data_IF_053893208468
#
_entry.id   IF_053893208468
#
_cell.length_a   1.000
_cell.length_b   1.000
_cell.length_c   1.000
_cell.angle_alpha   90.00
_cell.angle_beta   90.00
_cell.angle_gamma   90.00
#
_symmetry.space_group_name_H-M   'P 1'
#
loop_
_entity.id
_entity.type
_entity.pdbx_description
1 polymer ?
#
# COMPACT_ATOMS: atom_id res chain seq x y z
N UNK A 1 -12.07 -1.65 -45.85
CA UNK A 1 -11.99 -0.47 -45.24
C UNK A 1 -12.79 0.92 -44.98
N UNK A 2 -13.88 1.09 -44.82
CA UNK A 2 -14.57 2.30 -44.22
C UNK A 2 -15.62 2.23 -43.24
N UNK A 3 -15.84 0.67 -42.86
CA UNK A 3 -16.92 1.19 -41.71
C UNK A 3 -16.55 1.70 -40.17
N UNK A 4 -14.87 1.45 -39.74
CA UNK A 4 -15.05 1.22 -38.79
C UNK A 4 -14.10 3.07 -38.47
N UNK A 5 -13.99 3.82 -39.44
CA UNK A 5 -13.72 5.48 -39.59
C UNK A 5 -15.21 5.86 -39.13
N UNK A 6 -15.99 5.46 -39.68
CA UNK A 6 -17.50 6.27 -39.48
C UNK A 6 -18.15 6.21 -37.88
N UNK A 7 -17.76 5.10 -37.28
CA UNK A 7 -17.99 4.95 -36.03
C UNK A 7 -17.37 5.73 -35.07
N UNK A 8 -15.92 6.01 -35.64
CA UNK A 8 -15.25 6.63 -34.18
C UNK A 8 -15.20 8.06 -34.44
N UNK A 9 -15.95 8.70 -35.82
CA UNK A 9 -16.31 10.37 -36.03
C UNK A 9 -17.51 10.49 -35.47
N UNK A 10 -18.48 9.82 -35.39
CA UNK A 10 -19.86 9.82 -34.87
C UNK A 10 -19.48 9.79 -33.28
N UNK A 11 -18.72 8.72 -32.93
CA UNK A 11 -18.18 8.84 -31.09
C UNK A 11 -17.96 10.26 -30.86
N UNK A 12 -17.17 10.71 -31.83
CA UNK A 12 -16.34 12.43 -31.25
C UNK A 12 -16.94 13.19 -31.73
N UNK A 13 -17.78 13.23 -32.45
CA UNK A 13 -18.94 14.51 -32.63
C UNK A 13 -19.83 14.30 -31.62
N UNK A 14 -20.07 13.52 -30.87
CA UNK A 14 -21.21 12.96 -29.71
C UNK A 14 -20.59 13.70 -28.58
N UNK A 15 -19.02 13.65 -28.60
CA UNK A 15 -18.23 14.26 -27.34
C UNK A 15 -18.12 15.72 -27.50
N UNK A 16 -17.77 16.14 -28.38
CA UNK A 16 -17.59 17.73 -28.90
C UNK A 16 -19.22 18.57 -28.61
N UNK A 17 -20.54 17.89 -28.62
CA UNK A 17 -21.47 18.56 -28.56
C UNK A 17 -21.77 18.68 -27.22
N UNK A 18 -21.19 17.93 -26.26
CA UNK A 18 -21.42 17.58 -24.66
C UNK A 18 -20.55 18.89 -24.00
N UNK A 19 -19.67 19.74 -25.01
CA UNK A 19 -19.47 21.24 -24.32
C UNK A 19 -19.93 22.15 -24.78
N UNK A 20 -21.04 22.17 -25.17
CA UNK A 20 -21.77 23.48 -26.01
C UNK A 20 -22.99 23.45 -25.66
N UNK A 21 -23.65 22.79 -24.40
CA UNK A 21 -25.14 22.99 -24.17
C UNK A 21 -25.17 23.50 -22.60
N UNK A 22 -26.04 24.49 -21.87
CA UNK A 22 -25.46 24.12 -20.67
C UNK A 22 -25.84 23.41 -19.52
N UNK A 23 -25.87 23.25 -17.95
CA UNK A 23 -25.64 22.37 -17.07
C UNK A 23 -26.43 21.58 -16.83
N UNK A 24 -28.32 22.30 -16.87
CA UNK A 24 -29.29 21.63 -16.36
C UNK A 24 -29.72 20.57 -17.55
N UNK A 25 -29.34 21.06 -18.74
CA UNK A 25 -29.70 19.76 -19.76
C UNK A 25 -28.86 18.16 -19.68
N UNK A 26 -27.78 18.30 -19.18
CA UNK A 26 -27.23 17.11 -18.73
C UNK A 26 -27.50 16.46 -18.17
N UNK A 27 -27.66 16.86 -16.78
CA UNK A 27 -28.62 16.23 -15.83
C UNK A 27 -29.74 14.83 -16.42
N UNK A 28 -31.05 16.10 -17.24
CA UNK A 28 -31.98 15.09 -17.74
C UNK A 28 -31.69 13.89 -18.83
N UNK A 29 -30.27 14.22 -19.65
CA UNK A 29 -29.94 13.23 -20.26
C UNK A 29 -29.61 12.08 -19.48
N UNK A 30 -28.95 12.27 -18.60
CA UNK A 30 -27.97 11.13 -17.41
C UNK A 30 -29.10 10.65 -16.85
N UNK A 31 -30.51 10.87 -16.58
CA UNK A 31 -31.79 10.86 -15.92
C UNK A 31 -32.66 9.66 -16.76
N UNK A 32 -32.51 10.15 -18.25
CA UNK A 32 -33.05 9.46 -19.18
C UNK A 32 -32.26 7.65 -19.59
N UNK A 33 -30.83 8.02 -19.91
CA UNK A 33 -30.10 7.35 -19.58
C UNK A 33 -30.38 6.45 -18.47
N UNK A 34 -30.43 6.67 -17.41
CA UNK A 34 -29.79 5.83 -16.40
C UNK A 34 -31.61 5.21 -16.23
N UNK A 35 -32.20 5.97 -16.41
CA UNK A 35 -34.03 5.05 -16.71
C UNK A 35 -33.70 3.98 -17.78
N UNK A 36 -33.66 4.13 -19.47
CA UNK A 36 -33.43 3.32 -20.27
C UNK A 36 -32.74 2.33 -20.00
N UNK A 37 -31.33 2.40 -18.89
CA UNK A 37 -30.78 1.14 -18.39
C UNK A 37 -31.44 -0.22 -17.24
N UNK A 38 -31.88 0.41 -16.43
CA UNK A 38 -32.54 -0.13 -15.38
C UNK A 38 -33.86 -0.71 -15.94
N UNK A 39 -34.59 0.01 -16.78
CA UNK A 39 -35.81 -0.70 -17.63
C UNK A 39 -35.45 -1.75 -18.71
N UNK A 40 -34.15 -1.58 -19.75
CA UNK A 40 -33.65 -2.92 -20.11
C UNK A 40 -32.97 -4.25 -18.90
N UNK A 41 -32.91 -3.57 -17.88
CA UNK A 41 -32.15 -4.57 -17.06
C UNK A 41 -33.38 -5.28 -16.10
N UNK A 42 -34.40 -4.64 -16.03
CA UNK A 42 -36.05 -5.30 -15.63
C UNK A 42 -36.27 -6.28 -16.80
N UNK A 43 -36.39 -5.78 -18.07
CA UNK A 43 -36.75 -6.21 -19.19
C UNK A 43 -35.97 -8.04 -19.23
N UNK A 44 -34.40 -7.82 -19.34
CA UNK A 44 -33.82 -9.05 -19.85
C UNK A 44 -34.27 -9.76 -18.26
N UNK A 45 -34.50 -9.54 -17.15
CA UNK A 45 -34.60 -10.19 -16.41
C UNK A 45 -35.93 -10.81 -16.38
N UNK A 46 -37.12 -10.32 -16.47
CA UNK A 46 -38.37 -10.67 -16.78
C UNK A 46 -38.52 -12.11 -18.14
N UNK A 47 -37.65 -11.51 -19.36
CA UNK A 47 -37.30 -12.22 -20.21
C UNK A 47 -36.96 -13.43 -20.02
N UNK A 48 -35.91 -13.25 -18.91
CA UNK A 48 -35.06 -14.80 -18.70
C UNK A 48 -35.78 -15.33 -17.76
N UNK A 49 -36.66 -14.79 -16.54
CA UNK A 49 -37.56 -15.86 -15.84
C UNK A 49 -39.06 -16.21 -16.83
N UNK A 50 -39.41 -15.72 -17.57
CA UNK A 50 -40.53 -16.15 -18.59
C UNK A 50 -40.20 -17.40 -19.29
N UNK A 51 -38.64 -17.57 -20.09
CA UNK A 51 -37.91 -18.74 -20.61
C UNK A 51 -37.89 -20.00 -19.62
N UNK A 52 -37.77 -19.60 -18.44
CA UNK A 52 -37.43 -20.55 -17.16
C UNK A 52 -39.02 -21.31 -17.31
N UNK A 53 -40.13 -20.24 -17.14
CA UNK A 53 -40.99 -20.73 -16.43
C UNK A 53 -42.31 -21.66 -17.69
N UNK A 54 -41.97 -21.17 -18.87
CA UNK A 54 -42.83 -21.68 -20.33
C UNK A 54 -42.21 -22.01 -21.16
N UNK A 55 -41.41 -23.88 -20.64
CA UNK A 55 -40.25 -24.52 -21.49
C UNK A 55 -40.96 -24.94 -22.90
N UNK A 56 -39.58 -25.15 -23.57
CA UNK A 56 -39.42 -26.23 -24.85
C UNK A 56 -38.99 -27.45 -23.99
N UNK A 57 -39.96 -28.51 -24.54
CA UNK A 57 -39.11 -29.98 -24.33
C UNK A 57 -38.26 -30.47 -25.64
N UNK A 58 -37.39 -31.10 -25.62
CA UNK A 58 -36.50 -32.19 -26.61
C UNK A 58 -35.09 -31.44 -26.81
N UNK A 59 -34.83 -32.61 -26.82
CA UNK A 59 -34.11 -34.05 -26.62
C UNK A 59 -32.95 -33.95 -26.04
N UNK A 60 -33.04 -35.59 -24.95
CA UNK A 60 -32.75 -36.13 -24.86
C UNK A 60 -31.05 -36.36 -24.27
N UNK A 61 -29.88 -36.90 -23.66
CA UNK A 61 -28.38 -37.65 -23.53
C UNK A 61 -28.11 -37.65 -22.40
N UNK A 62 -28.36 -38.65 -21.42
CA UNK A 62 -28.83 -38.92 -19.96
C UNK A 62 -27.66 -40.25 -20.03
N UNK A 63 -26.55 -39.93 -18.53
CA UNK A 63 -26.52 -41.41 -18.25
C UNK A 63 -26.13 -40.57 -16.83
N UNK A 64 -26.80 -41.23 -15.81
CA UNK A 64 -26.93 -40.91 -14.75
C UNK A 64 -26.20 -42.46 -13.85
N UNK A 65 -25.57 -42.69 -12.46
CA UNK A 65 -25.99 -43.61 -11.61
C UNK A 65 -25.16 -42.91 -10.00
N UNK A 66 -25.90 -43.05 -8.89
CA UNK A 66 -25.66 -42.41 -7.63
C UNK A 66 -24.98 -43.54 -6.54
N UNK A 67 -24.08 -43.33 -5.58
CA UNK A 67 -24.66 -44.00 -3.86
C UNK A 67 -24.64 -45.27 -3.82
N UNK A 68 -23.46 -45.95 -3.09
CA UNK A 68 -23.81 -46.33 -1.71
C UNK A 68 -22.33 -46.44 -1.01
N UNK A 69 -22.32 -45.79 0.51
CA UNK A 69 -21.57 -46.40 1.06
C UNK A 69 -21.99 -47.35 1.97
N UNK A 70 -21.78 -48.60 2.48
CA UNK A 70 -21.31 -48.54 4.37
C UNK A 70 -19.68 -48.91 4.53
N UNK A 71 -19.35 -48.26 5.58
CA UNK A 71 -18.26 -48.53 6.54
C UNK A 71 -18.93 -49.85 7.49
N UNK A 72 -17.69 -50.66 7.98
CA UNK A 72 -16.97 -51.11 8.77
C UNK A 72 -15.45 -51.19 9.36
N UNK A 73 -15.45 -50.74 10.16
CA UNK A 73 -13.88 -50.63 11.07
C UNK A 73 -13.09 -51.94 10.75
N UNK A 74 -11.82 -51.86 11.17
CA UNK A 74 -10.67 -52.49 11.76
C UNK A 74 -9.34 -51.81 11.95
N UNK A 75 -8.71 -51.87 13.15
CA UNK A 75 -7.39 -51.40 13.12
C UNK A 75 -5.96 -52.38 12.87
N UNK A 76 -5.24 -51.97 12.54
CA UNK A 76 -3.47 -52.63 12.53
C UNK A 76 -2.48 -51.59 12.87
N UNK A 77 -1.38 -51.04 13.71
CA UNK A 77 -0.82 -50.23 13.22
C UNK A 77 0.61 -51.90 12.69
N UNK A 78 1.22 -51.19 11.47
CA UNK A 78 2.95 -51.80 12.13
C UNK A 78 3.93 -50.72 10.97
N UNK A 79 4.96 -50.27 11.92
CA UNK A 79 6.02 -49.86 11.03
C UNK A 79 6.90 -50.51 10.62
N UNK A 80 7.40 -50.56 9.26
CA UNK A 80 8.43 -50.68 8.91
C UNK A 80 9.37 -49.40 7.56
N UNK A 81 10.54 -49.43 8.28
CA UNK A 81 11.56 -48.67 7.80
C UNK A 81 11.98 -49.18 6.32
N UNK A 82 11.91 -48.36 5.43
CA UNK A 82 12.36 -48.66 3.71
C UNK A 82 13.27 -47.67 3.38
N UNK A 83 15.04 -47.42 3.45
CA UNK A 83 15.61 -46.43 3.22
C UNK A 83 15.81 -46.40 1.41
N UNK A 84 15.22 -45.50 0.97
CA UNK A 84 15.48 -44.97 -0.45
C UNK A 84 16.60 -43.66 -0.53
N UNK A 85 17.91 -44.09 -1.18
CA UNK A 85 18.57 -43.29 -1.98
C UNK A 85 18.22 -41.75 -2.07
N UNK A 86 19.55 -40.88 -1.97
CA UNK A 86 19.34 -39.46 -1.92
C UNK A 86 19.35 -38.97 -3.52
N UNK A 87 18.43 -38.33 -4.08
CA UNK A 87 19.22 -37.75 -5.12
C UNK A 87 18.77 -35.95 -4.51
N UNK A 88 20.25 -35.18 -5.02
CA UNK A 88 20.44 -33.70 -4.54
C UNK A 88 19.18 -33.08 -4.89
N UNK A 89 18.13 -32.75 -4.44
CA UNK A 89 16.92 -31.63 -4.78
C UNK A 89 17.50 -30.61 -4.53
N UNK A 90 18.47 -29.75 -5.46
CA UNK A 90 18.78 -27.87 -5.22
C UNK A 90 17.36 -27.54 -4.33
N UNK A 91 17.89 -26.93 -3.48
CA UNK A 91 17.91 -26.50 -2.24
C UNK A 91 17.37 -25.17 -2.98
N UNK A 92 16.11 -24.98 -3.27
CA UNK A 92 16.03 -23.13 -3.69
C UNK A 92 16.04 -23.09 -1.97
N UNK A 93 17.07 -22.03 -1.79
CA UNK A 93 17.21 -20.96 -0.67
C UNK A 93 15.94 -20.05 -0.22
N UNK A 94 15.68 -20.64 1.06
CA UNK A 94 14.62 -19.70 1.73
C UNK A 94 15.15 -18.16 1.46
N UNK A 95 14.43 -17.71 0.70
CA UNK A 95 14.67 -15.81 0.92
C UNK A 95 13.84 -15.27 2.23
N UNK A 96 13.99 -15.98 3.22
CA UNK A 96 13.48 -15.28 4.46
C UNK A 96 14.52 -15.34 5.45
N UNK A 97 15.64 -14.37 5.22
CA UNK A 97 16.44 -13.65 6.48
C UNK A 97 15.12 -12.35 6.87
N UNK A 98 15.71 -12.68 8.15
CA UNK A 98 15.00 -11.92 9.42
C UNK A 98 16.42 -10.81 9.09
N UNK A 99 17.59 -10.34 8.19
CA UNK A 99 18.41 -9.44 8.35
C UNK A 99 17.83 -8.30 7.04
N UNK A 100 16.36 -8.39 6.87
CA UNK A 100 15.93 -7.76 6.06
C UNK A 100 14.48 -6.95 6.06
N UNK A 101 14.57 -6.92 8.22
CA UNK A 101 13.77 -6.13 8.71
C UNK A 101 14.10 -5.16 9.53
N UNK A 102 13.80 -3.82 9.60
CA UNK A 102 13.85 -3.37 11.80
C UNK A 102 12.82 -3.49 12.27
N UNK A 103 13.03 -4.41 13.66
CA UNK A 103 11.99 -4.28 14.49
C UNK A 103 11.70 -3.11 15.94
N UNK A 104 11.14 -2.75 15.87
CA UNK A 104 10.35 -1.45 16.82
C UNK A 104 10.44 -2.16 17.85
N UNK A 105 10.77 -2.51 18.70
CA UNK A 105 10.36 -2.87 19.92
C UNK A 105 8.94 -2.13 21.24
N UNK A 106 7.99 -2.68 21.38
CA UNK A 106 6.86 -1.97 22.27
C UNK A 106 7.56 -2.04 23.65
N UNK A 107 6.84 -0.74 23.91
CA UNK A 107 7.36 -0.50 25.12
C UNK A 107 6.73 -1.38 26.48
N UNK A 108 5.68 -2.26 25.72
CA UNK A 108 4.97 -3.34 26.77
C UNK A 108 3.87 -4.31 25.82
N UNK A 109 3.59 -5.30 26.58
CA UNK A 109 2.69 -6.19 26.14
C UNK A 109 1.39 -5.80 25.72
N UNK A 110 1.05 -4.49 25.81
CA UNK A 110 -0.59 -3.86 24.93
C UNK A 110 -0.33 -3.25 23.67
N UNK A 111 1.18 -3.40 23.56
CA UNK A 111 1.08 -2.43 22.31
C UNK A 111 2.08 -4.07 21.52
N UNK A 112 1.93 -4.24 19.71
CA UNK A 112 2.72 -4.90 18.93
C UNK A 112 3.66 -4.26 18.59
N UNK A 113 4.95 -5.41 18.67
CA UNK A 113 5.99 -4.68 17.78
C UNK A 113 6.42 -4.30 16.62
N UNK A 114 6.69 -3.40 16.28
CA UNK A 114 6.68 -2.30 15.26
C UNK A 114 7.76 -2.98 14.13
N UNK A 115 7.52 -3.77 12.77
CA UNK A 115 8.00 -4.31 11.70
C UNK A 115 8.03 -3.52 10.74
N UNK A 116 9.54 -3.19 9.69
CA UNK A 116 9.57 -2.79 8.33
C UNK A 116 10.54 -3.39 7.65
N UNK A 117 10.34 -2.98 6.71
CA UNK A 117 11.58 -3.51 5.54
C UNK A 117 12.72 -2.46 5.69
N UNK A 118 13.68 -3.41 5.93
CA UNK A 118 14.82 -2.70 5.92
C UNK A 118 16.29 -3.26 4.63
N UNK A 119 17.23 -2.21 4.68
CA UNK A 119 18.35 -2.10 3.54
C UNK A 119 19.56 -1.95 4.23
N UNK A 120 20.68 -3.20 4.34
CA UNK A 120 21.79 -2.62 4.68
C UNK A 120 21.30 -2.30 6.38
N UNK A 121 20.74 -2.66 7.34
CA UNK A 121 20.50 -2.37 8.44
C UNK A 121 19.75 -0.52 8.90
N UNK A 122 18.88 -0.08 7.21
CA UNK A 122 18.68 1.40 7.28
C UNK A 122 17.23 0.81 7.17
N UNK A 123 16.18 1.82 7.63
CA UNK A 123 14.75 1.55 6.73
C UNK A 123 14.82 1.69 5.58
N UNK A 124 14.18 0.72 4.91
CA UNK A 124 13.57 0.47 3.47
C UNK A 124 12.18 1.23 3.13
N UNK A 125 12.18 2.94 2.74
CA UNK A 125 10.97 3.37 2.02
C UNK A 125 11.02 3.57 0.13
N UNK A 126 9.84 3.77 0.39
CA UNK A 126 9.05 3.45 -1.05
C UNK A 126 8.92 1.97 -1.64
N UNK A 127 9.50 1.57 -2.31
CA UNK A 127 9.13 0.20 -3.16
C UNK A 127 9.29 -0.84 -2.35
N UNK A 128 8.34 -1.43 -1.56
CA UNK A 128 8.75 -2.71 -0.63
C UNK A 128 8.39 -3.85 -1.37
N UNK A 129 9.03 -5.09 -1.16
CA UNK A 129 8.71 -5.85 -1.30
C UNK A 129 7.96 -6.72 -1.13
N UNK A 130 7.33 -7.64 -1.33
CA UNK A 130 6.04 -8.52 -0.89
C UNK A 130 6.05 -10.02 -1.91
N UNK A 131 6.32 -10.63 -0.95
CA UNK A 131 5.82 -12.31 -1.54
C UNK A 131 4.88 -12.98 -0.36
N UNK A 132 4.14 -13.25 -0.82
CA UNK A 132 3.11 -14.15 0.14
C UNK A 132 3.58 -15.53 0.66
N UNK A 133 3.92 -15.69 2.18
CA UNK A 133 4.40 -16.80 2.50
C UNK A 133 5.81 -17.12 2.39
N UNK A 134 6.94 -15.99 1.87
CA UNK A 134 8.46 -15.80 2.17
C UNK A 134 8.55 -14.46 2.94
N UNK A 135 8.50 -13.57 2.33
CA UNK A 135 8.02 -12.23 2.87
C UNK A 135 8.18 -12.18 4.91
N UNK A 136 9.05 -11.77 5.29
CA UNK A 136 8.74 -11.58 7.09
C UNK A 136 7.32 -10.06 7.11
N UNK A 137 6.27 -10.82 7.84
CA UNK A 137 5.24 -9.75 7.93
C UNK A 137 6.08 -8.21 8.39
N UNK A 138 5.38 -7.23 7.68
CA UNK A 138 5.50 -5.92 8.04
C UNK A 138 4.48 -5.17 8.58
N UNK A 139 4.46 -4.36 9.84
CA UNK A 139 3.15 -3.32 10.51
C UNK A 139 3.83 -1.57 9.75
N UNK A 140 3.59 -1.70 8.42
CA UNK A 140 4.11 -0.37 8.06
C UNK A 140 3.19 0.74 8.42
N UNK A 141 1.97 0.61 8.47
CA UNK A 141 1.04 1.71 8.80
C UNK A 141 0.91 1.86 10.41
N UNK A 142 1.67 0.76 11.22
CA UNK A 142 1.82 1.03 12.64
C UNK A 142 2.81 2.11 12.93
N UNK A 143 3.77 2.06 11.62
CA UNK A 143 5.08 2.57 11.86
C UNK A 143 4.92 3.94 11.48
N UNK A 144 4.21 4.19 10.15
CA UNK A 144 3.32 5.74 9.62
C UNK A 144 2.53 5.95 10.89
N UNK A 145 1.70 5.76 11.65
CA UNK A 145 0.45 6.25 12.45
C UNK A 145 1.32 6.98 14.09
N UNK A 146 2.91 5.92 13.91
CA UNK A 146 3.44 6.37 15.34
C UNK A 146 4.41 7.62 14.85
N UNK A 147 4.44 7.54 13.60
CA UNK A 147 5.75 8.98 12.99
C UNK A 147 4.82 9.76 13.12
N UNK A 148 3.74 9.69 12.51
CA UNK A 148 2.81 10.93 12.73
C UNK A 148 2.24 11.74 13.78
N UNK A 149 2.15 10.77 14.44
CA UNK A 149 2.11 11.11 16.43
C UNK A 149 2.77 11.94 17.15
N UNK A 150 4.54 11.68 16.56
CA UNK A 150 5.47 12.44 16.71
C UNK A 150 4.99 14.00 15.92
N UNK A 151 4.75 13.59 15.12
CA UNK A 151 5.07 15.22 14.50
C UNK A 151 3.90 16.19 14.73
N UNK A 152 2.30 15.52 14.54
CA UNK A 152 1.38 16.29 14.75
C UNK A 152 0.86 16.96 15.82
N UNK A 153 2.09 17.45 16.89
CA UNK A 153 2.42 17.81 18.36
C UNK A 153 1.16 19.12 18.59
N UNK A 154 0.81 20.26 17.78
CA UNK A 154 -0.26 21.11 17.37
C UNK A 154 -1.58 20.46 17.62
N UNK A 155 -1.95 19.28 16.76
CA UNK A 155 -3.38 18.51 16.64
C UNK A 155 -3.16 18.16 17.89
N UNK A 156 -2.52 17.57 18.57
CA UNK A 156 -2.58 16.71 19.60
C UNK A 156 -2.89 17.88 20.98
N UNK A 157 -1.89 18.86 20.91
CA UNK A 157 -2.52 19.86 21.99
C UNK A 157 -3.62 20.18 21.70
N UNK A 158 -4.54 20.77 20.87
CA UNK A 158 -5.64 20.95 20.54
C UNK A 158 -6.89 19.70 20.77
N UNK A 159 -6.19 19.00 21.07
CA UNK A 159 -7.64 17.18 20.99
C UNK A 159 -8.29 17.55 22.92
N UNK A 160 -9.22 17.56 22.44
CA UNK A 160 -10.41 18.03 23.80
C UNK A 160 -10.15 16.49 24.23
N UNK A 161 -9.86 16.05 25.68
CA UNK A 161 -9.74 14.41 26.14
C UNK A 161 -10.89 14.57 27.04
N UNK A 162 -11.69 15.51 27.09
CA UNK A 162 -12.86 15.39 28.19
C UNK A 162 -13.85 14.46 27.51
N UNK A 163 -13.96 14.75 25.83
CA UNK A 163 -15.26 14.18 25.59
C UNK A 163 -14.93 14.11 24.01
N UNK A 164 -15.53 13.31 22.98
CA UNK A 164 -15.47 13.08 21.73
C UNK A 164 -15.86 14.30 20.98
N UNK A 165 -15.21 15.06 20.12
CA UNK A 165 -15.66 16.23 19.26
C UNK A 165 -16.06 15.59 17.89
N UNK A 166 -17.43 16.34 17.96
CA UNK A 166 -18.29 16.47 16.84
C UNK A 166 -17.83 17.14 16.19
N UNK A 167 -17.43 17.24 14.34
CA UNK A 167 -17.16 18.21 13.58
C UNK A 167 -17.80 17.78 12.71
N UNK A 168 -18.75 18.97 12.10
CA UNK A 168 -19.62 19.57 11.18
C UNK A 168 -18.48 20.51 9.87
N UNK A 169 -18.91 19.84 8.90
CA UNK A 169 -18.12 20.82 8.07
C UNK A 169 -18.60 21.84 7.50
N UNK A 170 -20.07 21.99 7.55
CA UNK A 170 -20.68 23.40 7.65
C UNK A 170 -20.06 24.27 8.73
N UNK A 171 -19.16 24.24 9.92
CA UNK A 171 -18.46 24.84 11.13
C UNK A 171 -17.60 25.30 10.71
N UNK A 172 -17.33 26.29 9.19
CA UNK A 172 -15.78 26.69 8.86
C UNK A 172 -15.35 27.71 9.95
N UNK A 173 -14.59 27.08 10.64
CA UNK A 173 -13.57 28.34 11.40
C UNK A 173 -12.74 28.02 12.38
N UNK A 174 -13.20 27.13 12.85
CA UNK A 174 -12.75 26.67 14.55
C UNK A 174 -11.88 25.73 14.09
N UNK A 175 -10.23 26.28 14.39
CA UNK A 175 -9.19 25.32 13.65
C UNK A 175 -8.70 24.29 14.84
N UNK A 176 -9.06 24.75 16.22
CA UNK A 176 -9.13 23.76 17.38
C UNK A 176 -9.97 22.75 17.23
N UNK A 177 -11.33 22.96 16.96
CA UNK A 177 -12.41 22.14 17.19
C UNK A 177 -12.04 20.80 15.77
N UNK A 178 -11.12 21.06 14.87
CA UNK A 178 -10.91 20.38 13.46
C UNK A 178 -9.94 20.25 14.00
N UNK A 179 -9.02 20.41 14.59
CA UNK A 179 -7.71 19.37 15.21
C UNK A 179 -8.27 18.28 16.33
N UNK A 180 -8.84 18.95 17.07
CA UNK A 180 -9.64 17.83 17.82
C UNK A 180 -9.96 16.59 17.42
N UNK A 181 -11.10 16.83 16.49
CA UNK A 181 -11.58 15.73 15.86
C UNK A 181 -10.48 14.95 14.87
N UNK A 182 -9.98 15.61 14.44
CA UNK A 182 -8.29 15.25 13.51
C UNK A 182 -7.66 14.26 14.24
N UNK A 183 -7.38 14.41 15.61
CA UNK A 183 -6.34 14.19 16.42
C UNK A 183 -7.25 12.66 16.75
N UNK A 184 -8.31 12.98 17.78
CA UNK A 184 -9.03 11.87 17.92
C UNK A 184 -9.17 10.71 16.77
N UNK A 185 -9.40 11.12 15.04
CA UNK A 185 -10.03 10.24 14.31
C UNK A 185 -8.16 9.19 13.86
N UNK A 186 -7.28 10.27 14.30
CA UNK A 186 -6.03 9.65 14.12
C UNK A 186 -5.13 8.65 14.91
N UNK A 187 -5.80 8.92 16.09
CA UNK A 187 -5.66 8.39 17.45
C UNK A 187 -6.19 6.98 17.74
N UNK A 188 -7.28 6.64 16.56
CA UNK A 188 -7.77 5.73 16.82
C UNK A 188 -7.33 4.67 15.31
N UNK A 189 -6.29 5.49 14.71
CA UNK A 189 -5.17 4.69 13.64
C UNK A 189 -4.53 4.26 14.23
N UNK A 190 -3.58 4.98 14.78
CA UNK A 190 -2.69 4.56 16.14
C UNK A 190 -3.34 3.64 16.68
N UNK A 191 -4.40 3.30 17.45
CA UNK A 191 -5.05 2.65 18.31
C UNK A 191 -4.78 0.35 17.60
N UNK A 192 -5.67 1.13 16.44
CA UNK A 192 -6.17 -0.02 15.26
C UNK A 192 -4.28 -0.63 14.77
N UNK A 193 -3.75 -0.17 14.40
CA UNK A 193 -2.54 -0.68 14.01
C UNK A 193 -1.37 -0.73 15.52
N UNK A 194 -1.47 -0.61 16.30
CA UNK A 194 -0.29 -0.33 17.07
C UNK A 194 -0.82 -1.14 18.33
N UNK A 195 -2.05 -1.16 18.97
CA UNK A 195 -2.52 -1.98 20.10
C UNK A 195 -2.62 -3.76 19.92
N UNK A 196 -1.98 -4.30 20.91
CA UNK A 196 -1.99 -5.85 21.26
C UNK A 196 -3.65 -5.72 20.73
N UNK A 197 -3.77 -7.26 20.12
CA UNK A 197 -5.45 -8.23 20.58
C UNK A 197 -6.14 -7.74 21.33
N UNK A 198 -5.62 -8.02 22.82
CA UNK A 198 -6.00 -7.80 23.51
C UNK A 198 -6.24 -6.70 23.98
N UNK A 199 -5.92 -5.13 24.14
CA UNK A 199 -6.03 -4.25 23.81
C UNK A 199 -7.27 -3.18 22.83
N UNK A 200 -7.14 -4.20 21.90
CA UNK A 200 -8.02 -3.89 20.53
C UNK A 200 -9.75 -4.94 21.55
N UNK A 201 -9.35 -5.76 21.79
CA UNK A 201 -10.86 -6.19 22.61
C UNK A 201 -11.77 -5.48 23.15
N UNK A 202 -11.09 -5.29 24.25
CA UNK A 202 -11.29 -4.29 25.70
C UNK A 202 -11.97 -3.54 25.54
N UNK A 203 -11.12 -2.50 24.55
CA UNK A 203 -11.78 -1.36 24.10
C UNK A 203 -12.55 -1.01 22.90
N UNK A 204 -12.80 -2.09 21.72
CA UNK A 204 -13.35 -1.99 20.83
C UNK A 204 -14.40 -2.70 20.44
N UNK A 205 -14.08 -4.04 21.18
CA UNK A 205 -15.67 -4.77 20.99
C UNK A 205 -16.35 -5.14 22.37
N UNK A 206 -17.55 -5.79 21.65
CA UNK A 206 -18.93 -5.48 22.33
C UNK A 206 -18.88 -6.83 23.34
N UNK A 207 -18.64 -7.41 24.46
CA UNK A 207 -19.23 -8.52 24.89
C UNK A 207 -20.14 -8.58 25.24
N UNK A 208 -21.31 -8.42 24.84
CA UNK A 208 -22.62 -8.40 24.65
C UNK A 208 -23.61 -9.01 23.48
N UNK A 209 -22.12 -8.89 22.27
CA UNK A 209 -22.79 -9.09 20.72
C UNK A 209 -21.81 -10.16 20.39
N UNK A 210 -22.77 -11.58 19.89
CA UNK A 210 -21.58 -12.63 19.42
C UNK A 210 -20.75 -11.95 17.72
N UNK A 211 -21.35 -11.14 17.49
CA UNK A 211 -20.35 -10.32 16.07
C UNK A 211 -18.30 -10.71 16.83
N UNK A 212 -18.25 -11.79 15.83
CA UNK A 212 -16.37 -11.82 15.73
C UNK A 212 -15.76 -10.52 15.75
N UNK A 213 -15.32 -9.73 16.76
CA UNK A 213 -14.68 -8.74 16.67
C UNK A 213 -13.12 -8.62 15.88
N UNK A 214 -13.58 -8.84 14.44
CA UNK A 214 -12.15 -8.93 13.72
C UNK A 214 -11.69 -7.53 13.55
N UNK A 215 -10.19 -7.51 13.75
CA UNK A 215 -9.44 -6.61 13.57
C UNK A 215 -8.42 -6.66 12.50
N UNK A 216 -8.42 -7.80 11.40
CA UNK A 216 -7.51 -8.30 10.44
C UNK A 216 -8.73 -8.11 9.21
N UNK A 217 -8.26 -8.10 8.43
CA UNK A 217 -8.76 -8.33 6.55
C UNK A 217 -8.75 -9.31 6.41
N UNK A 218 -9.13 -9.58 4.63
CA UNK A 218 -8.89 -11.25 4.10
C UNK A 218 -7.81 -11.73 3.60
N UNK A 219 -6.29 -10.37 3.65
CA UNK A 219 -5.48 -10.81 3.37
C UNK A 219 -4.37 -11.47 4.32
N UNK A 220 -4.93 -10.75 6.16
CA UNK A 220 -4.82 -11.15 6.99
C UNK A 220 -3.45 -9.33 7.40
N UNK A 221 -3.91 -8.79 7.14
CA UNK A 221 -3.86 -7.04 7.68
C UNK A 221 -4.43 -6.75 8.37
N UNK A 222 -3.72 -5.76 9.03
CA UNK A 222 -4.29 -5.02 10.25
C UNK A 222 -5.51 -3.82 9.61
N UNK A 223 -6.22 -3.92 10.02
CA UNK A 223 -7.54 -2.87 9.40
C UNK A 223 -8.04 -1.98 10.66
N UNK A 224 -8.27 -0.62 9.44
CA UNK A 224 -8.83 0.76 10.65
C UNK A 224 -9.56 0.41 11.36
N UNK A 225 -9.93 1.01 12.57
CA UNK A 225 -10.84 0.88 13.50
C UNK A 225 -12.14 2.12 13.17
N UNK A 226 -13.29 1.81 12.55
CA UNK A 226 -13.75 3.23 12.18
C UNK A 226 -14.21 3.80 13.13
N UNK A 227 -14.69 3.52 14.22
CA UNK A 227 -15.25 4.53 15.84
C UNK A 227 -14.95 3.69 16.69
N UNK A 228 -15.11 4.52 17.84
CA UNK A 228 -14.20 4.64 19.39
C UNK A 228 -15.18 3.15 19.68
N UNK A 229 -15.31 2.46 20.68
CA UNK A 229 -16.10 1.12 20.86
C UNK A 229 -16.55 0.62 19.94
N UNK A 230 -15.90 0.77 18.87
CA UNK A 230 -16.53 -0.37 18.03
C UNK A 230 -17.66 -0.02 16.82
N UNK A 231 -17.79 -0.84 15.63
CA UNK A 231 -19.02 -0.75 14.83
C UNK A 231 -20.64 -0.66 15.89
N UNK A 232 -21.41 0.34 15.13
CA UNK A 232 -23.03 0.48 16.03
C UNK A 232 -22.99 0.35 17.38
N UNK A 233 -22.17 1.26 18.27
CA UNK A 233 -22.03 2.21 19.23
C UNK A 233 -22.69 3.19 19.31
N UNK A 234 -23.51 2.81 20.96
CA UNK A 234 -24.04 4.55 21.34
C UNK A 234 -22.78 5.34 21.64
N UNK A 235 -23.39 6.80 21.70
CA UNK A 235 -22.30 7.60 21.91
C UNK A 235 -21.86 7.58 23.30
N UNK A 236 -22.27 6.90 24.63
CA UNK A 236 -22.08 6.60 25.72
C UNK A 236 -21.42 5.48 25.62
N UNK A 237 -20.95 4.54 24.84
CA UNK A 237 -20.11 3.52 24.83
C UNK A 237 -19.03 3.87 24.08
N UNK A 238 -18.66 4.96 22.75
CA UNK A 238 -17.86 5.34 22.04
C UNK A 238 -17.18 6.55 23.04
N UNK A 239 -17.49 6.79 24.61
CA UNK A 239 -16.91 8.16 25.07
C UNK A 239 -16.43 7.48 26.37
N UNK A 240 -16.71 6.19 26.76
CA UNK A 240 -15.84 5.05 27.24
C UNK A 240 -14.74 4.80 27.11
N UNK A 241 -14.90 4.33 25.66
CA UNK A 241 -14.21 3.70 24.98
C UNK A 241 -12.63 4.60 24.87
N UNK A 242 -13.03 5.87 24.01
CA UNK A 242 -11.81 6.93 24.03
C UNK A 242 -11.58 7.33 25.81
N UNK A 243 -12.00 7.95 26.65
CA UNK A 243 -11.39 8.08 27.71
C UNK A 243 -10.68 7.31 28.71
N UNK A 244 -11.16 5.88 28.18
CA UNK A 244 -10.55 5.02 28.83
C UNK A 244 -9.29 4.72 28.33
N UNK A 245 -9.50 4.64 26.86
CA UNK A 245 -7.99 4.65 26.10
C UNK A 245 -7.21 5.74 26.25
N UNK A 246 -7.35 7.18 26.59
CA UNK A 246 -6.60 8.01 26.64
C UNK A 246 -5.89 8.12 27.96
N UNK A 247 -6.43 7.25 29.53
CA UNK A 247 -6.65 7.04 30.25
C UNK A 247 -5.32 6.27 30.25
N UNK A 248 -5.24 5.27 29.87
CA UNK A 248 -4.88 3.84 30.01
C UNK A 248 -3.90 3.92 28.87
N UNK A 249 -3.51 3.86 27.84
CA UNK A 249 -2.41 3.87 26.66
C UNK A 249 -2.10 4.99 25.77
N UNK A 250 -2.67 6.53 25.91
CA UNK A 250 -2.02 7.61 25.22
C UNK A 250 -0.97 8.23 25.37
N UNK A 251 -0.45 8.17 26.58
CA UNK A 251 1.14 8.40 27.28
C UNK A 251 2.15 7.90 26.59
N UNK A 252 1.72 5.86 26.86
CA UNK A 252 2.72 5.30 26.44
C UNK A 252 3.11 5.55 25.04
N UNK A 253 1.85 5.54 24.18
CA UNK A 253 1.92 6.01 22.72
C UNK A 253 2.56 6.90 22.46
N UNK A 254 2.52 8.20 22.71
CA UNK A 254 2.73 9.57 22.85
C UNK A 254 4.76 9.61 23.19
N UNK A 255 4.51 8.60 24.08
CA UNK A 255 6.33 8.67 24.30
C UNK A 255 6.72 7.92 23.43
N UNK A 256 6.47 6.73 23.32
CA UNK A 256 7.22 5.37 22.43
C UNK A 256 7.35 6.37 20.92
N UNK A 257 5.99 6.79 20.75
CA UNK A 257 6.53 7.97 19.16
C UNK A 257 7.64 9.08 19.29
N UNK A 258 7.41 9.27 20.33
CA UNK A 258 8.98 10.57 20.66
C UNK A 258 10.36 9.77 19.96
N UNK A 259 10.46 8.22 19.91
CA UNK A 259 11.52 7.53 19.92
C UNK A 259 12.07 7.52 18.71
N UNK A 260 11.01 7.64 17.52
CA UNK A 260 10.69 7.97 16.06
C UNK A 260 11.24 8.71 15.55
N UNK A 261 12.51 9.36 14.87
CA UNK A 261 12.93 10.10 14.05
C UNK A 261 13.90 11.29 15.29
N UNK A 262 14.38 10.73 16.72
CA UNK A 262 15.29 11.57 17.91
C UNK A 262 15.49 12.74 17.53
N UNK A 263 16.49 12.97 15.99
CA UNK A 263 16.86 14.33 16.11
C UNK A 263 16.17 14.88 14.88
N UNK A 264 14.73 14.83 14.80
CA UNK A 264 13.95 15.34 13.48
C UNK A 264 13.89 14.77 12.25
N UNK A 265 15.01 13.80 12.24
CA UNK A 265 15.45 13.41 10.99
C UNK A 265 15.48 11.95 10.65
N UNK A 266 15.83 11.50 9.65
CA UNK A 266 15.89 9.55 9.61
C UNK A 266 16.64 9.43 7.92
N UNK A 267 17.69 8.64 8.29
CA UNK A 267 18.73 8.20 7.38
C UNK A 267 17.95 6.76 6.62
N UNK A 268 17.49 6.64 5.72
CA UNK A 268 17.23 5.71 5.22
C UNK A 268 17.16 4.88 3.77
N UNK A 269 17.09 4.15 2.90
CA UNK A 269 17.23 3.91 1.59
C UNK A 269 15.45 3.92 1.13
N UNK A 270 16.15 4.95 0.20
CA UNK A 270 14.58 5.26 -1.12
C UNK A 270 15.06 3.98 -2.27
N UNK A 271 14.06 2.89 -1.94
CA UNK A 271 13.64 2.68 -3.31
C UNK A 271 12.84 3.19 -4.47
N UNK A 272 13.11 3.41 -5.40
CA UNK A 272 12.36 3.51 -6.49
C UNK A 272 12.06 2.53 -7.55
N UNK A 273 10.92 2.44 -8.45
CA UNK A 273 11.01 1.51 -9.73
C UNK A 273 11.23 1.95 -10.93
N UNK A 274 12.42 2.17 -11.35
CA UNK A 274 12.71 2.47 -12.91
C UNK A 274 12.55 1.97 -13.79
N UNK A 275 13.07 1.28 -14.88
CA UNK A 275 12.94 1.02 -16.43
C UNK A 275 14.21 0.92 -17.06
N UNK A 276 14.63 0.03 -18.00
CA UNK A 276 15.80 -0.10 -18.86
C UNK A 276 15.02 0.81 -19.96
N UNK A 277 15.54 2.13 -20.43
CA UNK A 277 15.18 2.65 -21.65
C UNK A 277 15.15 2.47 -22.97
N UNK A 278 16.25 1.67 -23.38
CA UNK A 278 16.75 1.27 -24.26
C UNK A 278 17.45 -0.03 -24.36
N UNK A 279 17.76 -0.50 -25.49
CA UNK A 279 19.10 -1.83 -25.87
C UNK A 279 19.99 -1.35 -25.00
N UNK A 280 20.71 -2.77 -25.09
CA UNK A 280 22.27 -2.29 -24.59
C UNK A 280 22.78 -1.37 -25.38
N UNK A 281 23.81 -0.11 -24.76
CA UNK A 281 24.61 0.45 -25.33
C UNK A 281 25.98 -0.37 -25.64
N UNK A 282 26.06 -1.15 -26.89
CA UNK A 282 27.56 -1.47 -27.12
C UNK A 282 28.45 -0.56 -27.18
N UNK A 283 28.18 0.42 -27.94
CA UNK A 283 28.92 1.68 -27.70
C UNK A 283 30.14 2.20 -26.46
N UNK A 284 28.91 2.35 -25.78
CA UNK A 284 29.14 3.01 -24.21
C UNK A 284 29.25 2.14 -23.08
N UNK A 285 28.76 0.56 -23.34
CA UNK A 285 29.05 -0.39 -22.81
C UNK A 285 28.16 0.03 -21.11
N UNK A 286 26.89 0.21 -21.59
CA UNK A 286 26.07 0.03 -20.68
C UNK A 286 24.29 -0.15 -21.44
N UNK A 287 23.58 0.79 -20.24
CA UNK A 287 22.07 0.67 -20.43
C UNK A 287 21.76 2.23 -19.83
N UNK A 288 20.77 2.89 -20.64
CA UNK A 288 19.70 3.74 -20.45
C UNK A 288 18.89 3.37 -19.17
N UNK A 289 18.57 4.40 -18.21
CA UNK A 289 17.82 3.70 -17.49
C UNK A 289 16.86 5.25 -17.50
N UNK A 290 15.74 5.02 -17.45
CA UNK A 290 14.38 6.29 -17.14
C UNK A 290 13.74 5.94 -16.06
N UNK A 291 13.34 6.90 -15.57
CA UNK A 291 12.42 7.18 -14.07
C UNK A 291 13.45 6.46 -12.80
N UNK A 292 14.89 6.90 -12.85
CA UNK A 292 15.67 6.73 -11.71
C UNK A 292 15.00 7.36 -10.69
N UNK A 293 14.73 8.34 -10.45
CA UNK A 293 13.72 9.16 -9.26
C UNK A 293 12.65 9.53 -9.44
N UNK A 294 11.18 9.40 -8.65
CA UNK A 294 10.04 10.08 -8.64
C UNK A 294 10.38 11.25 -8.22
N UNK A 295 9.56 11.91 -9.16
CA UNK A 295 9.60 13.76 -8.31
C UNK A 295 8.87 13.80 -7.05
N UNK A 296 8.15 13.38 -7.14
CA UNK A 296 6.62 13.03 -5.95
C UNK A 296 7.07 11.65 -5.25
N UNK A 297 7.98 11.49 -5.06
CA UNK A 297 8.61 9.97 -4.16
C UNK A 297 7.10 8.69 -4.67
N UNK A 298 7.57 7.51 -4.60
CA UNK A 298 7.12 6.67 -4.86
C UNK A 298 6.84 5.76 -3.13
N UNK A 299 5.51 5.24 -2.70
CA UNK A 299 4.98 4.83 -1.62
C UNK A 299 5.52 4.78 -0.62
N UNK A 300 5.24 3.55 0.15
CA UNK A 300 5.61 3.62 1.62
C UNK A 300 6.69 4.71 2.26
N UNK A 301 5.92 5.45 3.19
CA UNK A 301 6.23 7.04 3.86
C UNK A 301 6.92 7.59 2.87
N UNK A 302 7.34 7.78 1.42
CA UNK A 302 7.56 8.61 0.62
C UNK A 302 6.70 8.75 -0.36
N UNK A 303 5.57 8.90 0.19
CA UNK A 303 4.30 8.71 -1.12
C UNK A 303 4.24 10.19 -0.88
N UNK A 304 3.84 11.00 -2.42
CA UNK A 304 4.11 11.99 -2.41
C UNK A 304 4.76 12.91 -1.48
N UNK A 305 5.87 12.36 -1.54
CA UNK A 305 6.90 13.57 -0.75
C UNK A 305 7.70 14.39 -1.84
N UNK A 306 8.24 15.20 -1.29
CA UNK A 306 9.38 16.20 -2.07
C UNK A 306 10.75 15.94 -2.22
N UNK A 307 11.12 15.81 -3.29
CA UNK A 307 12.98 15.95 -3.38
C UNK A 307 13.67 17.24 -2.83
N UNK A 308 14.54 16.99 -2.45
CA UNK A 308 15.23 18.42 -2.23
C UNK A 308 16.81 18.29 -2.97
N UNK A 309 16.75 18.85 -3.90
CA UNK A 309 18.09 18.78 -5.21
C UNK A 309 18.97 20.40 -4.47
N UNK A 310 20.08 19.70 -4.71
CA UNK A 310 21.21 21.26 -4.24
C UNK A 310 21.81 20.91 -5.16
N UNK A 311 22.34 20.20 -6.10
CA UNK A 311 23.14 20.54 -7.47
C UNK A 311 22.73 20.55 -8.78
N UNK A 312 23.13 20.88 -10.06
CA UNK A 312 22.79 20.81 -11.08
C UNK A 312 22.53 19.13 -11.10
N UNK A 313 23.32 18.52 -11.06
CA UNK A 313 22.95 16.57 -11.37
C UNK A 313 21.79 16.65 -10.55
N UNK A 314 21.87 16.94 -9.27
CA UNK A 314 20.08 16.39 -8.51
C UNK A 314 19.34 16.99 -9.25
N UNK A 315 18.82 18.24 -9.95
CA UNK A 315 17.95 18.89 -10.13
C UNK A 315 17.72 18.14 -11.32
N UNK A 316 18.94 17.64 -12.26
CA UNK A 316 18.46 16.86 -13.38
C UNK A 316 17.80 15.80 -13.09
N UNK A 317 18.02 14.71 -12.02
CA UNK A 317 17.39 13.89 -11.92
C UNK A 317 15.61 13.93 -11.82
N UNK A 318 15.27 15.05 -11.27
CA UNK A 318 13.91 15.77 -11.41
C UNK A 318 13.23 15.18 -12.60
N UNK A 319 14.08 15.41 -13.41
CA UNK A 319 13.52 15.66 -15.07
C UNK A 319 12.85 14.19 -15.99
N UNK A 320 11.47 14.14 -15.37
CA UNK A 320 11.19 13.22 -16.00
C UNK A 320 11.18 12.68 -17.59
N UNK A 321 11.49 13.21 -18.53
CA UNK A 321 12.06 13.36 -19.47
C UNK A 321 13.32 12.60 -19.87
N UNK A 322 14.24 13.01 -18.75
CA UNK A 322 15.66 12.23 -18.92
C UNK A 322 16.21 11.02 -18.68
N UNK A 323 17.05 10.36 -19.58
CA UNK A 323 17.53 9.19 -18.83
C UNK A 323 19.08 9.15 -18.41
N UNK A 324 19.71 8.32 -17.45
CA UNK A 324 20.58 8.26 -16.76
C UNK A 324 21.79 6.88 -17.51
N UNK A 325 22.91 6.99 -17.54
CA UNK A 325 23.53 5.76 -18.03
C UNK A 325 23.83 4.96 -16.85
N UNK A 326 23.56 3.71 -17.51
CA UNK A 326 24.24 2.76 -15.85
C UNK A 326 25.37 2.01 -16.91
N UNK A 327 26.95 2.52 -16.13
CA UNK A 327 27.93 1.29 -17.13
C UNK A 327 27.24 0.25 -16.52
N UNK A 328 27.46 -1.11 -17.47
CA UNK A 328 27.86 -2.14 -17.33
C UNK A 328 28.45 -2.97 -18.61
N UNK A 329 29.15 -4.14 -18.14
CA UNK A 329 29.64 -4.85 -19.24
C UNK A 329 29.54 -5.86 -19.61
N UNK A 330 30.11 -6.04 -21.06
CA UNK A 330 28.85 -6.56 -22.37
C UNK A 330 28.85 -7.94 -21.62
N UNK A 331 29.82 -8.67 -20.49
CA UNK A 331 29.85 -9.97 -20.37
C UNK A 331 27.83 -10.37 -19.53
N UNK A 332 28.23 -9.06 -17.97
CA UNK A 332 26.50 -9.11 -17.03
C UNK A 332 26.04 -8.61 -17.97
N UNK A 333 25.59 -7.54 -19.09
CA UNK A 333 25.05 -7.46 -19.82
C UNK A 333 23.84 -8.61 -20.50
N UNK A 334 24.81 -9.29 -20.97
CA UNK A 334 24.49 -10.62 -21.90
C UNK A 334 23.89 -11.88 -20.83
N UNK A 335 24.31 -11.56 -19.25
CA UNK A 335 23.77 -12.44 -18.02
C UNK A 335 22.03 -11.94 -17.89
N UNK A 336 22.14 -10.85 -17.86
CA UNK A 336 21.23 -9.80 -17.18
C UNK A 336 20.26 -9.79 -18.32
N UNK A 337 20.13 -10.03 -19.62
CA UNK A 337 19.26 -10.21 -20.86
C UNK A 337 18.45 -9.15 -21.05
N UNK A 338 18.58 -8.06 -20.62
CA UNK A 338 17.49 -6.99 -20.11
C UNK A 338 17.19 -6.33 -21.33
N UNK A 339 15.91 -6.28 -21.99
CA UNK A 339 14.94 -5.70 -22.68
C UNK A 339 14.55 -4.49 -22.40
N UNK A 340 14.00 -3.51 -23.27
CA UNK A 340 13.44 -1.75 -23.42
C UNK A 340 12.36 -2.42 -22.46
N UNK A 341 11.82 -1.78 -21.38
CA UNK A 341 11.24 -1.75 -20.33
C UNK A 341 11.41 -2.41 -19.32
N UNK A 342 12.69 -3.42 -19.15
CA UNK A 342 12.21 -3.96 -18.22
C UNK A 342 12.38 -3.42 -16.79
N UNK A 343 11.77 -3.83 -15.83
CA UNK A 343 11.93 -2.99 -14.55
C UNK A 343 13.24 -3.03 -14.23
N UNK A 344 13.70 -2.18 -13.38
CA UNK A 344 14.71 -2.14 -12.67
C UNK A 344 14.51 -1.04 -11.46
N UNK A 345 15.25 -1.35 -10.15
CA UNK A 345 15.22 -0.61 -8.60
C UNK A 345 16.64 0.59 -8.77
N UNK A 346 16.06 1.46 -8.22
CA UNK A 346 16.94 2.48 -8.09
C UNK A 346 17.15 2.73 -6.19
N UNK A 347 18.20 2.85 -5.75
CA UNK A 347 18.27 2.84 -4.29
C UNK A 347 19.22 3.97 -4.05
N UNK A 348 19.09 5.04 -3.48
CA UNK A 348 19.46 5.91 -3.05
C UNK A 348 19.31 5.80 -1.07
N UNK A 349 20.66 5.98 -0.67
CA UNK A 349 20.74 6.52 0.47
C UNK A 349 20.30 7.79 0.88
N UNK A 350 19.11 8.38 1.88
CA UNK A 350 18.53 9.45 2.03
C UNK A 350 18.23 10.00 3.19
N UNK A 351 18.51 10.86 3.19
CA UNK A 351 18.12 11.78 4.81
C UNK A 351 16.54 12.71 4.60
N UNK A 352 15.68 12.14 5.52
CA UNK A 352 14.40 12.27 5.27
C UNK A 352 14.00 13.41 6.84
N UNK A 353 12.99 14.42 6.00
CA UNK A 353 12.59 15.66 7.08
C UNK A 353 11.16 15.67 7.11
N UNK A 354 10.58 15.06 7.97
CA UNK A 354 9.02 15.59 8.20
C UNK A 354 8.93 17.25 8.19
N UNK A 355 7.98 17.35 7.19
CA UNK A 355 7.21 18.64 6.89
C UNK A 355 5.89 19.33 7.29
N UNK A 356 5.70 19.65 7.99
CA UNK A 356 4.10 19.87 8.44
C UNK A 356 3.67 20.94 7.31
N UNK A 357 2.57 20.54 6.54
CA UNK A 357 2.00 21.19 5.34
C UNK A 357 1.07 21.75 6.23
N UNK A 358 0.21 21.46 7.06
CA UNK A 358 -0.80 21.64 7.91
C UNK A 358 -1.05 21.14 9.12
N UNK A 359 -1.72 21.81 10.03
CA UNK A 359 -1.88 20.81 11.54
C UNK A 359 -2.13 19.52 11.20
N UNK A 360 -2.96 19.02 10.17
CA UNK A 360 -3.25 17.80 9.88
C UNK A 360 -3.08 17.27 8.90
N UNK A 361 -1.87 17.37 8.48
CA UNK A 361 -0.55 16.63 7.70
C UNK A 361 0.55 17.02 7.63
N UNK A 362 1.13 15.72 7.66
CA UNK A 362 2.44 15.58 7.95
C UNK A 362 3.29 15.13 6.57
N UNK A 363 3.35 15.99 5.63
CA UNK A 363 4.56 15.53 4.56
C UNK A 363 5.62 14.98 4.68
N UNK A 364 6.50 14.42 3.91
CA UNK A 364 8.20 14.19 4.10
C UNK A 364 8.66 14.86 2.47
N UNK A 365 9.95 15.23 2.98
CA UNK A 365 10.90 15.60 2.12
C UNK A 365 12.17 15.26 2.65
N UNK A 366 12.73 14.73 1.44
CA UNK A 366 14.22 13.97 1.32
C UNK A 366 15.01 14.61 0.48
N UNK A 367 16.67 14.44 0.84
CA UNK A 367 17.88 15.09 -0.29
C UNK A 367 18.61 13.20 -0.09
N UNK A 368 19.47 13.97 -0.67
CA UNK A 368 20.60 12.94 -1.26
C UNK A 368 22.02 12.66 0.43
N UNK A 369 21.23 11.79 0.94
CA UNK A 369 22.85 11.02 1.92
C UNK A 369 23.71 10.60 1.21
N UNK A 370 23.88 10.22 0.15
CA UNK A 370 24.65 9.61 -0.72
C UNK A 370 24.98 10.07 -2.36
N UNK A 371 25.45 10.01 -3.10
CA UNK A 371 26.22 10.97 -4.27
C UNK A 371 25.98 9.58 -5.40
N UNK A 372 25.91 8.05 -4.35
CA UNK A 372 25.45 7.11 -5.56
C UNK A 372 24.43 6.39 -5.47
N UNK A 373 23.70 6.01 -6.62
CA UNK A 373 22.83 5.55 -7.34
C UNK A 373 22.82 4.13 -7.51
N UNK A 374 22.61 3.20 -6.66
CA UNK A 374 22.54 1.49 -6.50
C UNK A 374 21.54 1.03 -7.89
N UNK A 375 21.65 0.27 -8.51
CA UNK A 375 21.19 -0.25 -9.58
C UNK A 375 20.62 -1.63 -9.43
N UNK A 376 19.39 -2.21 -9.30
CA UNK A 376 19.10 -3.58 -8.73
C UNK A 376 18.04 -4.15 -10.48
N UNK A 377 18.59 -5.50 -10.50
CA UNK A 377 17.67 -5.84 -11.35
C UNK A 377 16.49 -6.22 -10.32
N UNK A 378 15.80 -6.66 -9.45
CA UNK A 378 15.18 -6.89 -8.38
C UNK A 378 14.97 -6.01 -7.58
N UNK A 379 13.39 -6.26 -7.23
CA UNK A 379 13.08 -5.17 -5.83
C UNK A 379 13.29 -5.92 -4.52
N UNK A 380 13.67 -7.44 -4.55
CA UNK A 380 14.52 -7.61 -3.34
C UNK A 380 15.74 -7.62 -2.73
N UNK A 381 16.36 -6.63 -3.74
CA UNK A 381 17.33 -6.06 -3.84
C UNK A 381 18.76 -7.10 -3.81
N UNK A 382 18.80 -7.95 -4.48
CA UNK A 382 19.44 -9.17 -4.17
C UNK A 382 20.68 -9.17 -5.60
N UNK A 383 20.28 -8.58 -6.74
CA UNK A 383 20.72 -8.74 -7.98
C UNK A 383 21.52 -6.79 -8.29
N UNK A 384 22.49 -6.98 -7.79
CA UNK A 384 23.13 -5.52 -7.67
C UNK A 384 23.77 -5.24 -9.58
N UNK A 385 23.45 -4.49 -10.32
CA UNK A 385 23.73 -4.25 -11.75
C UNK A 385 24.62 -3.44 -11.77
N UNK A 386 24.78 -2.57 -11.04
CA UNK A 386 26.01 -1.49 -10.75
C UNK A 386 25.49 0.03 -9.96
N UNK A 387 26.46 1.26 -10.31
CA UNK A 387 26.00 2.09 -9.62
C UNK A 387 26.46 3.43 -10.85
N UNK A 388 25.46 4.06 -10.37
CA UNK A 388 25.45 5.56 -11.13
C UNK A 388 26.37 6.29 -10.09
N UNK A 389 27.11 7.07 -10.76
CA UNK A 389 27.60 8.29 -9.76
C UNK A 389 27.09 9.69 -10.20
N UNK A 390 26.47 10.44 -9.22
CA UNK A 390 25.42 11.51 -9.30
C UNK A 390 26.52 12.66 -10.00
N UNK A 391 27.94 12.75 -9.79
CA UNK A 391 28.78 14.04 -10.11
C UNK A 391 29.40 13.58 -11.18
N UNK A 392 29.08 12.76 -11.87
CA UNK A 392 29.77 12.36 -13.22
C UNK A 392 28.91 11.73 -13.62
N UNK A 393 27.26 12.11 -13.54
CA UNK A 393 25.93 12.09 -14.57
C UNK A 393 26.12 12.04 -15.81
N UNK A 394 26.04 11.25 -16.84
CA UNK A 394 25.55 11.11 -18.17
C UNK A 394 23.71 10.82 -18.02
N UNK A 395 23.69 12.02 -18.85
CA UNK A 395 21.93 11.83 -19.47
C UNK A 395 21.49 12.36 -20.51
N UNK A 396 20.66 12.02 -21.54
CA UNK A 396 20.06 12.90 -22.69
C UNK A 396 18.44 12.14 -22.36
N UNK A 397 17.67 13.08 -23.68
CA UNK A 397 16.07 13.02 -23.46
C UNK A 397 15.88 11.77 -24.42
#
# INVERSE_FOLDING_TARGET
MKMKSMKIKLIFALFLLSFAIPIPAQAQFFKKLKKNVEEKIVQRASDKTDELLNGKEGETGISESEESNPVPSTKKEDTQSGKISKEPTKKLASLGNDDNVITYKAPSKEFIDVVIQSHDGLPRYGSLYFYRGKTAPTNNMAYKNLVELKFLKDAYGDMDRSKLTKYDQTQTGDQKVKNSYFSQQHLLGVASYVCSDGVLKDSFCDSETKSNCVFYDRAGDRKRIGYWGGAGKNEFAQMRSYLGFLKNYFTSLKDWSGTFYKDGTQIAYYVNRAAVAEKYDFKNKGYWISNVISRFGTSFMLHHSGFLPYTENEKALESSGKKFFLSVDPSTAKELNLQERAPVFTVFKVKVYPKIRNHTNVALEFELESQTIEVYRDIALTQKMGEIDIQSLKSKY
#
